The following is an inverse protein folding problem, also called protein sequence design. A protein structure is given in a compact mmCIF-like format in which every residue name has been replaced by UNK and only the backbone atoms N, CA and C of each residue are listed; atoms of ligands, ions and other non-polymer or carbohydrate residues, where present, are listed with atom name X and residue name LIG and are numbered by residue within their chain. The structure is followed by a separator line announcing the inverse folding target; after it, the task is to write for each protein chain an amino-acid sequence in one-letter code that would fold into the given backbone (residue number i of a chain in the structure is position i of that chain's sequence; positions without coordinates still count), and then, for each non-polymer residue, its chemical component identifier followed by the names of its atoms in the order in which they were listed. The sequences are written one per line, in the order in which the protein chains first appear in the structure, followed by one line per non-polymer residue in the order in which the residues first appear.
data_IF_049116174136
#
_entry.id   IF_049116174136
#
_cell.length_a   1.000
_cell.length_b   1.000
_cell.length_c   1.000
_cell.angle_alpha   90.00
_cell.angle_beta   90.00
_cell.angle_gamma   90.00
#
_symmetry.space_group_name_H-M   'P 1'
#
loop_
_entity.id
_entity.type
_entity.pdbx_description
1 polymer ?
#
# COMPACT_ATOMS: atom_id res chain seq x y z
N UNK A 1 -11.39 33.43 38.19
CA UNK A 1 -10.34 33.03 37.72
C UNK A 1 -11.05 32.18 36.65
N UNK A 2 -11.28 32.61 35.31
CA UNK A 2 -11.98 31.86 34.55
C UNK A 2 -11.08 31.04 32.97
N UNK A 3 -9.77 31.20 33.42
CA UNK A 3 -8.57 31.41 32.24
C UNK A 3 -8.09 30.01 32.47
N UNK A 4 -8.37 29.45 33.48
CA UNK A 4 -7.56 27.75 34.01
C UNK A 4 -8.47 26.75 33.44
N UNK A 5 -9.68 27.15 33.39
CA UNK A 5 -10.89 25.91 32.57
C UNK A 5 -10.95 26.18 31.16
N UNK A 6 -10.61 27.49 30.71
CA UNK A 6 -10.33 27.16 28.67
C UNK A 6 -9.27 26.27 27.90
N UNK A 7 -7.91 26.59 29.05
CA UNK A 7 -6.53 26.08 28.60
C UNK A 7 -6.61 24.31 28.40
N UNK A 8 -7.38 24.12 29.68
CA UNK A 8 -7.49 22.51 30.06
C UNK A 8 -8.42 22.05 28.41
N UNK A 9 -9.38 22.53 28.06
CA UNK A 9 -10.64 22.59 27.12
C UNK A 9 -9.64 22.63 25.67
N UNK A 10 -8.47 23.30 25.23
CA UNK A 10 -7.57 23.13 24.46
C UNK A 10 -6.73 22.50 23.83
N UNK A 11 -6.18 21.66 25.35
CA UNK A 11 -5.68 20.81 25.19
C UNK A 11 -6.35 19.60 24.98
N UNK A 12 -7.57 19.02 24.87
CA UNK A 12 -8.21 17.65 24.92
C UNK A 12 -8.44 17.85 23.33
N UNK A 13 -8.92 18.42 22.17
CA UNK A 13 -9.02 18.67 20.76
C UNK A 13 -8.10 18.18 19.99
N UNK A 14 -6.62 18.61 20.80
CA UNK A 14 -5.51 18.52 19.65
C UNK A 14 -4.86 16.90 19.64
N UNK A 15 -5.52 16.32 20.57
CA UNK A 15 -5.33 14.70 20.92
C UNK A 15 -5.58 14.22 20.01
N UNK A 16 -7.09 14.32 19.56
CA UNK A 16 -7.97 13.33 18.92
C UNK A 16 -8.13 13.32 17.37
N UNK A 17 -6.99 14.16 16.95
CA UNK A 17 -6.59 13.58 15.27
C UNK A 17 -5.54 13.28 15.37
N UNK A 18 -5.00 12.25 16.09
CA UNK A 18 -3.72 11.15 16.03
C UNK A 18 -4.78 10.03 15.38
N UNK A 19 -4.98 10.33 13.99
CA UNK A 19 -5.64 9.61 13.27
C UNK A 19 -4.96 7.74 13.88
N UNK A 20 -5.86 7.34 14.58
CA UNK A 20 -5.04 5.28 14.53
C UNK A 20 -5.23 4.55 13.44
N UNK A 21 -3.96 5.14 13.52
CA UNK A 21 -3.24 3.82 12.26
C UNK A 21 -3.64 3.03 12.97
N UNK A 22 -4.33 1.97 13.08
CA UNK A 22 -4.35 1.06 13.38
C UNK A 22 -4.04 -0.16 12.67
N UNK A 23 -2.51 -0.35 13.04
CA UNK A 23 -1.86 -1.44 12.86
C UNK A 23 -2.32 -2.80 13.02
N UNK A 24 -3.22 -2.76 12.86
CA UNK A 24 -4.14 -4.26 12.75
C UNK A 24 -3.06 -5.35 12.12
N UNK A 25 -2.50 -6.27 12.58
CA UNK A 25 -1.69 -7.42 12.57
C UNK A 25 -1.71 -8.04 11.22
N UNK A 26 -0.75 -8.20 10.63
CA UNK A 26 -0.77 -8.61 8.90
C UNK A 26 -1.64 -9.86 9.19
N UNK A 27 -2.88 -9.89 8.01
CA UNK A 27 -3.19 -11.49 7.99
C UNK A 27 -3.12 -12.90 7.45
N UNK A 28 -2.47 -13.92 8.02
CA UNK A 28 -2.19 -14.58 7.80
C UNK A 28 -3.25 -15.37 6.56
N UNK A 29 -2.57 -15.29 5.14
CA UNK A 29 -2.79 -16.04 4.24
C UNK A 29 -2.45 -17.65 4.10
N UNK A 30 -1.45 -17.96 4.22
CA UNK A 30 -0.85 -19.49 4.91
C UNK A 30 0.47 -19.46 5.58
N UNK A 31 0.96 -20.72 5.93
CA UNK A 31 2.04 -20.32 6.94
C UNK A 31 3.16 -19.99 6.90
N UNK A 32 3.70 -19.32 6.95
CA UNK A 32 4.84 -18.56 6.62
C UNK A 32 4.21 -16.85 5.86
N UNK A 33 3.12 -16.78 4.83
CA UNK A 33 2.62 -16.00 4.08
C UNK A 33 1.73 -15.01 4.64
N UNK A 34 2.05 -13.66 5.03
CA UNK A 34 1.42 -12.87 5.38
C UNK A 34 0.66 -11.66 4.53
N UNK A 35 -0.36 -10.98 4.47
CA UNK A 35 -1.08 -9.98 3.90
C UNK A 35 -0.35 -8.77 4.38
N UNK A 36 -0.27 -7.64 4.13
CA UNK A 36 0.12 -6.31 4.61
C UNK A 36 -0.71 -5.40 3.57
N UNK A 37 -1.11 -4.33 4.08
CA UNK A 37 -1.62 -3.28 2.96
C UNK A 37 -0.78 -2.01 3.47
N UNK A 38 0.14 -1.94 2.31
CA UNK A 38 1.27 -1.05 2.15
C UNK A 38 1.21 0.24 2.30
N UNK A 39 1.06 1.44 3.19
CA UNK A 39 1.49 2.61 2.69
C UNK A 39 1.97 3.04 1.77
N UNK A 40 1.75 4.49 0.99
CA UNK A 40 1.64 4.80 -0.36
C UNK A 40 3.60 5.10 -0.36
N UNK A 41 4.75 5.42 0.66
CA UNK A 41 5.74 5.25 1.08
C UNK A 41 6.27 3.79 0.57
N UNK A 42 5.91 2.91 1.38
CA UNK A 42 6.52 1.31 1.32
C UNK A 42 5.95 1.13 -0.50
N UNK A 43 4.99 1.40 -0.83
CA UNK A 43 4.12 0.87 -2.09
C UNK A 43 5.41 1.83 -3.29
N UNK A 44 5.53 3.12 -2.83
CA UNK A 44 7.00 2.99 -3.42
C UNK A 44 8.09 2.60 -3.74
N UNK A 45 8.40 2.45 -2.68
CA UNK A 45 9.57 1.44 -2.42
C UNK A 45 9.70 -0.24 -3.36
N UNK A 46 8.27 -0.48 -3.38
CA UNK A 46 8.75 -1.79 -3.34
C UNK A 46 8.23 -1.76 -5.36
N UNK A 47 7.52 -1.14 -5.70
CA UNK A 47 7.52 -1.08 -6.78
C UNK A 47 8.55 -0.63 -7.51
N UNK A 48 9.45 0.19 -7.03
CA UNK A 48 10.83 0.67 -7.64
C UNK A 48 11.74 -0.75 -7.97
N UNK A 49 11.58 -1.26 -7.30
CA UNK A 49 12.65 -2.62 -7.09
C UNK A 49 13.09 -3.13 -8.65
N UNK A 50 13.47 -3.06 -8.70
CA UNK A 50 14.76 -3.87 -9.58
C UNK A 50 14.54 -5.16 -10.18
N UNK A 51 13.30 -5.92 -9.98
CA UNK A 51 13.47 -7.12 -9.71
C UNK A 51 13.43 -7.78 -11.50
N UNK A 52 13.54 -9.58 -11.68
CA UNK A 52 13.73 -9.93 -12.49
C UNK A 52 12.57 -9.25 -13.90
N UNK A 53 10.79 -8.97 -13.29
CA UNK A 53 10.35 -8.39 -14.53
C UNK A 53 10.57 -7.34 -14.76
N UNK A 54 11.11 -6.29 -13.90
CA UNK A 54 11.53 -4.58 -14.17
C UNK A 54 12.69 -4.88 -15.43
N UNK A 55 13.87 -6.03 -15.26
CA UNK A 55 14.90 -6.05 -15.99
C UNK A 55 14.57 -6.66 -17.03
N UNK A 56 13.55 -7.47 -17.06
CA UNK A 56 13.43 -8.16 -19.20
C UNK A 56 12.30 -7.21 -19.28
N UNK A 57 11.69 -6.40 -19.25
CA UNK A 57 11.26 -5.18 -20.17
C UNK A 57 11.90 -4.55 -20.98
N UNK A 58 11.50 -4.63 -22.48
CA UNK A 58 12.34 -3.87 -23.05
C UNK A 58 11.82 -2.39 -22.93
N UNK A 59 12.21 -1.53 -24.10
CA UNK A 59 11.95 -0.18 -23.69
C UNK A 59 10.74 0.17 -24.41
N UNK A 60 9.94 -0.80 -25.51
CA UNK A 60 9.13 -0.67 -26.17
C UNK A 60 8.10 -1.07 -25.40
N UNK A 61 7.98 -2.23 -24.88
CA UNK A 61 7.13 -2.49 -23.66
C UNK A 61 6.92 -1.61 -22.57
N UNK A 62 8.10 -1.15 -22.06
CA UNK A 62 7.68 0.18 -21.18
C UNK A 62 6.81 1.36 -21.94
N UNK A 63 7.08 1.81 -22.67
CA UNK A 63 6.67 2.53 -23.33
C UNK A 63 5.15 2.37 -23.64
N UNK A 64 4.68 1.08 -23.99
CA UNK A 64 3.45 0.75 -24.39
C UNK A 64 2.42 0.61 -22.94
N UNK A 65 3.38 -0.31 -21.88
CA UNK A 65 2.33 0.04 -20.83
C UNK A 65 2.32 1.10 -19.95
N UNK A 66 2.63 2.21 -20.05
CA UNK A 66 2.63 3.86 -19.54
C UNK A 66 2.14 4.47 -21.39
N UNK A 67 1.70 3.92 -22.07
CA UNK A 67 1.09 4.59 -23.07
C UNK A 67 1.53 5.94 -23.96
N UNK A 68 2.80 5.67 -23.95
CA UNK A 68 3.97 7.02 -23.88
C UNK A 68 4.23 6.64 -25.78
N UNK A 69 4.56 7.25 -26.38
CA UNK A 69 5.36 7.54 -27.93
C UNK A 69 6.58 7.61 -27.73
N UNK A 70 7.59 6.79 -28.37
CA UNK A 70 9.11 6.64 -28.16
C UNK A 70 9.54 5.72 -26.93
N UNK A 71 10.74 5.67 -27.22
CA UNK A 71 11.73 4.67 -26.57
C UNK A 71 11.37 5.19 -24.84
N UNK A 72 11.02 4.26 -24.05
CA UNK A 72 11.30 4.92 -22.16
C UNK A 72 12.00 3.76 -21.59
N UNK A 73 13.25 4.41 -20.83
CA UNK A 73 13.58 4.18 -19.95
C UNK A 73 13.48 3.16 -18.76
N UNK A 74 13.97 2.23 -18.24
CA UNK A 74 13.76 1.70 -16.90
C UNK A 74 13.79 2.95 -16.12
N UNK A 75 14.27 3.69 -15.51
CA UNK A 75 14.26 4.98 -14.77
C UNK A 75 12.27 5.49 -14.88
N UNK A 76 12.93 5.86 -15.90
CA UNK A 76 10.85 6.67 -16.23
C UNK A 76 10.24 5.53 -16.18
N UNK A 77 10.17 4.44 -16.30
CA UNK A 77 9.11 3.79 -16.07
C UNK A 77 8.91 3.61 -14.92
N UNK A 78 9.99 3.12 -13.93
CA UNK A 78 10.17 3.23 -12.72
C UNK A 78 9.22 4.31 -12.20
N UNK A 79 9.73 5.61 -12.24
CA UNK A 79 9.16 6.91 -11.69
C UNK A 79 7.78 6.96 -11.98
N UNK A 80 7.40 6.53 -13.37
CA UNK A 80 5.68 6.41 -13.77
C UNK A 80 4.91 5.39 -12.58
N UNK A 81 5.34 3.96 -12.31
CA UNK A 81 4.63 3.20 -11.48
C UNK A 81 4.51 3.48 -10.02
N UNK A 82 5.68 4.04 -9.63
CA UNK A 82 6.13 4.70 -7.87
C UNK A 82 4.66 5.98 -8.22
N UNK A 83 4.39 6.54 -9.29
CA UNK A 83 3.29 7.40 -9.31
C UNK A 83 2.00 6.78 -8.86
N UNK A 84 1.66 5.37 -9.03
CA UNK A 84 0.49 5.11 -9.25
C UNK A 84 0.25 4.31 -8.08
N UNK A 85 1.09 4.64 -6.86
CA UNK A 85 1.31 4.39 -5.15
C UNK A 85 0.18 5.03 -4.74
N UNK A 86 -1.51 4.56 -4.30
CA UNK A 86 -2.49 4.98 -3.77
C UNK A 86 -2.30 5.15 -2.33
N UNK A 87 -3.66 5.51 -1.72
CA UNK A 87 -3.38 5.11 -0.11
C UNK A 87 -4.61 4.30 -0.26
N UNK A 88 -4.85 3.38 1.02
CA UNK A 88 -5.88 2.65 1.24
C UNK A 88 -6.56 2.87 1.34
N UNK A 89 -8.46 3.29 1.21
CA UNK A 89 -9.38 3.93 1.87
C UNK A 89 -9.92 2.57 3.18
N UNK A 90 -10.28 2.62 4.16
CA UNK A 90 -10.62 1.52 5.27
C UNK A 90 -11.58 0.81 4.30
N UNK A 91 -12.69 1.08 3.63
CA UNK A 91 -13.22 0.41 3.09
C UNK A 91 -12.86 -0.75 1.91
N UNK A 92 -11.94 -0.35 1.45
CA UNK A 92 -10.78 -1.27 0.46
C UNK A 92 -10.46 -2.29 1.05
N UNK A 93 -9.91 -1.92 2.19
CA UNK A 93 -8.91 -2.50 3.76
C UNK A 93 -10.05 -3.66 4.08
N UNK A 94 -11.40 -3.43 4.35
CA UNK A 94 -12.11 -4.03 4.79
C UNK A 94 -13.24 -4.87 3.35
N UNK A 95 -12.65 -5.00 2.37
CA UNK A 95 -13.39 -5.57 0.89
C UNK A 95 -12.07 -6.71 0.52
N UNK A 96 -10.78 -5.96 0.74
CA UNK A 96 -9.82 -6.79 0.54
C UNK A 96 -9.86 -8.01 1.25
N UNK A 97 -10.12 -7.46 2.51
CA UNK A 97 -10.01 -8.85 4.11
C UNK A 97 -11.50 -10.08 3.56
N UNK A 98 -12.05 -9.48 2.92
CA UNK A 98 -13.12 -11.00 3.39
C UNK A 98 -12.86 -11.48 1.83
N UNK A 99 -12.04 -11.17 0.78
CA UNK A 99 -11.56 -11.35 -0.36
C UNK A 99 -10.43 -12.47 0.18
N UNK A 100 -9.54 -11.86 1.22
CA UNK A 100 -8.40 -13.09 1.68
C UNK A 100 -8.86 -14.03 2.72
N UNK A 101 -9.99 -13.38 3.20
CA UNK A 101 -10.62 -14.66 4.06
C UNK A 101 -11.23 -15.92 3.15
N UNK A 102 -11.70 -15.60 2.36
CA UNK A 102 -12.44 -16.95 0.95
C UNK A 102 -11.43 -17.22 0.42
N UNK A 103 -10.23 -16.59 0.40
CA UNK A 103 -9.14 -17.44 -0.27
C UNK A 103 -8.16 -18.39 0.16
N UNK A 104 -8.41 -17.84 1.65
CA UNK A 104 -7.41 -18.90 2.76
C UNK A 104 -7.55 -20.37 2.67
N UNK A 105 -9.05 -20.59 2.32
CA UNK A 105 -9.35 -22.02 2.83
C UNK A 105 -9.30 -22.80 1.47
N UNK A 106 -8.82 -22.04 0.17
CA UNK A 106 -8.86 -22.60 -1.00
C UNK A 106 -7.30 -22.31 -1.49
N UNK A 107 -6.56 -22.02 -0.49
CA UNK A 107 -5.21 -21.90 -0.85
C UNK A 107 -4.58 -22.86 -0.10
N UNK A 108 -5.07 -23.26 0.86
CA UNK A 108 -4.64 -23.88 1.91
C UNK A 108 -4.25 -25.68 1.36
N UNK A 109 -4.91 -26.15 0.40
CA UNK A 109 -4.13 -27.35 0.01
C UNK A 109 -2.60 -26.73 -0.67
N UNK A 110 -2.38 -26.09 -1.00
CA UNK A 110 -1.20 -25.34 -1.61
C UNK A 110 -0.06 -25.15 -0.98
N UNK A 111 -0.69 -24.64 0.80
CA UNK A 111 0.09 -24.38 1.30
C UNK A 111 1.14 -25.45 2.07
N UNK A 112 2.50 -25.70 1.87
CA UNK A 112 3.38 -27.07 2.21
C UNK A 112 3.89 -26.82 3.92
#
# INVERSE_FOLDING_TARGET
MPYLCRCLYLLQVTLFALGQAEAKADSLLAKGCSVHFATVTEARERLAKRDVYIQGLSPFERAAKIKRAGPVSTGQFIEFIQGQALEWSDEEKAKVREVIAAAKPKLARFAR
#
